data_IF_818888627393
#
_entry.id   IF_818888627393
#
_cell.length_a   1.000
_cell.length_b   1.000
_cell.length_c   1.000
_cell.angle_alpha   90.00
_cell.angle_beta   90.00
_cell.angle_gamma   90.00
#
_symmetry.space_group_name_H-M   'P 1'
#
loop_
_entity.id
_entity.type
_entity.pdbx_description
1 polymer ?
#
# COMPACT_ATOMS: atom_id res chain seq x y z
N UNK A 1 -10.88 51.45 52.36
CA UNK A 1 -10.14 51.45 50.62
C UNK A 1 -8.77 50.55 50.52
N UNK A 2 -8.02 48.75 50.65
CA UNK A 2 -6.90 49.16 50.46
C UNK A 2 -6.49 48.18 48.79
N UNK A 3 -5.68 49.26 47.89
CA UNK A 3 -5.42 48.53 46.82
C UNK A 3 -4.69 47.04 47.56
N UNK A 4 -4.90 46.10 46.53
CA UNK A 4 -4.36 44.88 46.52
C UNK A 4 -3.03 44.78 45.79
N UNK A 5 -2.11 45.17 45.65
CA UNK A 5 -0.97 45.40 44.36
C UNK A 5 -0.77 44.00 44.36
N UNK A 6 -1.38 43.56 42.79
CA UNK A 6 -0.77 42.05 42.03
C UNK A 6 0.67 42.90 42.13
N UNK A 7 0.96 41.52 42.17
CA UNK A 7 2.54 41.25 42.03
C UNK A 7 2.40 40.75 40.53
N UNK A 8 3.18 40.64 39.76
CA UNK A 8 3.48 40.05 38.63
C UNK A 8 3.94 38.41 39.03
N UNK A 9 4.16 37.70 38.89
CA UNK A 9 4.69 36.08 39.48
C UNK A 9 5.44 35.72 38.29
N UNK A 10 6.84 35.88 38.63
CA UNK A 10 7.84 34.56 37.51
C UNK A 10 7.59 34.03 36.66
N UNK A 11 7.77 33.53 35.29
CA UNK A 11 7.42 32.41 34.57
C UNK A 11 7.65 30.68 34.82
N UNK A 12 7.33 30.01 35.26
CA UNK A 12 7.20 28.77 35.91
C UNK A 12 8.25 27.86 34.73
N UNK A 13 9.25 27.60 35.58
CA UNK A 13 10.58 27.36 34.94
C UNK A 13 10.35 26.21 33.82
N UNK A 14 9.18 25.55 33.85
CA UNK A 14 8.71 24.19 33.00
C UNK A 14 7.56 24.75 31.84
N UNK A 15 6.74 26.00 32.38
CA UNK A 15 5.90 26.28 31.34
C UNK A 15 6.47 26.82 29.85
N UNK A 16 5.30 26.03 28.78
CA UNK A 16 5.87 26.15 27.42
C UNK A 16 5.73 27.82 26.87
N UNK A 17 6.10 28.75 27.60
CA UNK A 17 6.42 30.14 27.18
C UNK A 17 4.89 30.96 26.82
N UNK A 18 3.74 30.22 27.08
CA UNK A 18 2.51 30.65 26.75
C UNK A 18 2.05 31.33 28.27
N UNK A 19 1.68 32.67 27.81
CA UNK A 19 0.89 33.11 28.98
C UNK A 19 -0.67 32.92 29.09
N UNK A 20 -1.19 31.66 29.43
CA UNK A 20 -2.34 31.85 29.11
C UNK A 20 -3.55 32.32 30.45
N UNK A 21 -4.57 33.24 30.23
CA UNK A 21 -5.04 34.14 31.41
C UNK A 21 -5.57 33.14 32.08
N UNK A 22 -5.01 33.42 33.64
CA UNK A 22 -5.76 32.33 34.90
C UNK A 22 -6.89 33.23 34.76
N UNK A 23 -7.96 32.65 34.44
CA UNK A 23 -9.44 32.69 34.68
C UNK A 23 -9.96 32.63 36.52
N UNK A 24 -9.89 33.78 36.94
CA UNK A 24 -10.24 33.30 37.96
C UNK A 24 -12.03 32.64 38.14
N UNK A 25 -11.67 31.17 39.03
CA UNK A 25 -12.46 30.39 39.76
C UNK A 25 -13.73 31.31 40.15
N UNK A 26 -14.87 31.02 39.89
CA UNK A 26 -15.55 31.61 40.59
C UNK A 26 -15.87 30.80 42.14
N UNK A 27 -16.20 31.58 42.84
CA UNK A 27 -16.36 31.12 44.28
C UNK A 27 -17.31 29.89 44.60
N UNK A 28 -18.30 29.85 43.98
CA UNK A 28 -19.35 28.84 43.22
C UNK A 28 -18.95 27.27 43.12
N UNK A 29 -17.61 27.55 42.46
CA UNK A 29 -16.55 26.59 41.97
C UNK A 29 -15.72 25.90 42.57
N UNK A 30 -15.18 26.66 43.71
CA UNK A 30 -14.29 26.15 44.75
C UNK A 30 -14.85 25.78 45.40
N UNK A 31 -16.01 25.77 45.65
CA UNK A 31 -17.04 25.20 46.92
C UNK A 31 -17.79 24.24 46.37
N UNK A 32 -17.41 23.29 45.27
CA UNK A 32 -18.35 22.71 44.45
C UNK A 32 -17.98 21.23 45.53
N UNK A 33 -19.62 20.73 45.91
CA UNK A 33 -19.35 19.63 46.61
C UNK A 33 -19.22 18.69 45.35
N UNK A 34 -18.73 17.18 45.87
CA UNK A 34 -18.66 16.25 44.98
C UNK A 34 -19.69 15.83 44.68
N UNK A 35 -20.12 15.84 43.11
CA UNK A 35 -21.13 14.99 42.18
C UNK A 35 -21.38 13.46 43.11
N UNK A 36 -22.21 12.91 42.95
CA UNK A 36 -21.94 11.23 42.76
C UNK A 36 -21.64 10.87 40.93
N UNK A 37 -22.28 11.29 40.40
CA UNK A 37 -22.12 10.90 39.12
C UNK A 37 -20.69 11.84 38.40
N UNK A 38 -19.88 12.53 39.12
CA UNK A 38 -18.80 12.93 38.85
C UNK A 38 -17.64 12.06 39.37
N UNK A 39 -17.94 11.63 40.79
CA UNK A 39 -17.34 10.60 41.23
C UNK A 39 -17.45 9.17 40.42
N UNK A 40 -18.59 8.85 40.12
CA UNK A 40 -18.59 7.46 39.21
C UNK A 40 -18.01 7.75 37.87
N UNK A 41 -17.89 8.53 37.44
CA UNK A 41 -17.07 9.18 35.98
C UNK A 41 -15.77 8.82 35.95
N UNK A 42 -15.34 9.32 37.18
CA UNK A 42 -13.67 9.54 37.59
C UNK A 42 -13.18 7.80 38.12
N UNK A 43 -13.93 7.30 38.51
CA UNK A 43 -13.48 5.82 38.14
C UNK A 43 -12.87 5.23 37.55
N UNK A 44 -11.76 4.67 36.98
CA UNK A 44 -11.60 4.10 35.53
C UNK A 44 -12.31 2.72 35.25
N UNK A 45 -12.65 2.27 34.04
CA UNK A 45 -13.06 0.83 34.02
C UNK A 45 -12.32 -0.56 34.77
N UNK A 46 -13.12 -1.11 35.57
CA UNK A 46 -12.59 -2.15 35.71
C UNK A 46 -11.99 -3.46 34.55
N UNK A 47 -11.34 -3.89 35.20
CA UNK A 47 -10.70 -5.18 34.18
C UNK A 47 -11.78 -6.32 33.51
N UNK A 48 -11.94 -6.91 32.45
CA UNK A 48 -13.07 -7.97 31.93
C UNK A 48 -12.53 -9.25 33.07
N UNK A 49 -13.33 -9.73 32.92
CA UNK A 49 -13.60 -11.49 33.99
C UNK A 49 -12.18 -11.88 33.67
N UNK A 50 -12.37 -11.81 32.29
CA UNK A 50 -11.04 -12.65 31.52
C UNK A 50 -10.03 -12.40 31.52
N UNK A 51 -9.78 -10.61 31.81
CA UNK A 51 -8.35 -10.49 31.17
C UNK A 51 -7.64 -10.76 32.23
N UNK A 52 -6.47 -11.53 31.67
CA UNK A 52 -5.21 -11.82 31.77
C UNK A 52 -3.60 -10.61 31.70
N UNK A 53 -3.25 -10.30 32.32
CA UNK A 53 -2.35 -10.00 31.89
C UNK A 53 -0.94 -10.23 31.46
N UNK A 54 -0.63 -9.32 30.87
CA UNK A 54 0.87 -9.91 30.00
C UNK A 54 1.64 -11.16 30.82
N UNK A 55 1.86 -12.77 30.65
CA UNK A 55 2.91 -13.57 31.38
C UNK A 55 4.06 -13.01 31.49
N UNK A 56 4.36 -12.18 32.83
CA UNK A 56 5.91 -12.28 33.00
C UNK A 56 7.21 -12.82 31.99
N UNK A 57 7.63 -12.11 31.14
CA UNK A 57 8.96 -13.07 30.40
C UNK A 57 9.32 -13.70 31.67
N UNK A 58 10.29 -15.07 31.46
CA UNK A 58 10.88 -15.27 32.40
C UNK A 58 12.32 -14.67 31.81
N UNK A 59 12.61 -13.45 32.89
CA UNK A 59 13.46 -12.51 32.99
C UNK A 59 14.50 -13.36 33.50
N UNK A 60 14.25 -14.70 34.46
CA UNK A 60 15.33 -15.05 35.23
C UNK A 60 15.98 -16.45 34.41
N UNK A 61 16.94 -14.96 33.73
CA UNK A 61 18.27 -16.07 32.64
C UNK A 61 19.37 -17.11 33.73
N UNK A 62 18.93 -18.52 33.65
CA UNK A 62 19.82 -19.38 34.78
C UNK A 62 21.01 -18.89 34.89
N UNK A 63 21.76 -18.72 35.94
CA UNK A 63 22.98 -18.44 36.25
C UNK A 63 24.08 -19.07 35.55
N UNK A 64 23.81 -20.31 34.76
CA UNK A 64 24.52 -20.62 33.94
C UNK A 64 24.49 -20.33 32.86
N UNK A 65 23.52 -19.41 32.28
CA UNK A 65 23.24 -18.43 30.88
C UNK A 65 24.18 -17.14 31.28
N UNK A 66 24.12 -16.61 32.53
CA UNK A 66 24.61 -15.39 32.54
C UNK A 66 26.35 -16.12 32.86
N UNK A 67 26.55 -16.99 32.91
CA UNK A 67 28.12 -17.02 33.20
C UNK A 67 28.98 -17.80 32.19
N UNK A 68 27.94 -18.08 30.92
CA UNK A 68 28.44 -19.17 29.31
C UNK A 68 29.37 -18.32 28.79
N UNK A 69 30.23 -18.84 28.60
CA UNK A 69 31.22 -17.45 27.57
C UNK A 69 31.42 -18.93 26.41
N UNK A 70 31.20 -18.08 25.21
CA UNK A 70 31.57 -18.25 24.03
C UNK A 70 32.82 -19.41 23.96
N UNK A 71 32.78 -20.50 22.81
CA UNK A 71 33.88 -21.00 22.27
C UNK A 71 34.89 -20.34 21.40
N UNK A 72 36.40 -19.91 21.23
CA UNK A 72 37.10 -19.25 20.85
C UNK A 72 37.17 -19.62 19.20
N UNK A 73 36.86 -20.33 18.91
CA UNK A 73 36.10 -20.22 17.26
C UNK A 73 34.73 -19.49 17.13
N UNK A 74 33.62 -19.71 18.41
CA UNK A 74 33.18 -18.74 17.87
C UNK A 74 33.22 -17.39 17.94
N UNK A 75 33.70 -16.86 18.77
CA UNK A 75 34.39 -15.85 18.92
C UNK A 75 35.14 -15.29 17.61
N UNK A 76 35.85 -16.09 17.29
CA UNK A 76 36.13 -16.10 15.53
C UNK A 76 35.69 -15.57 14.69
N UNK A 77 34.73 -16.59 14.51
CA UNK A 77 33.52 -16.12 13.73
C UNK A 77 32.59 -14.79 13.92
N UNK A 78 32.47 -14.34 15.25
CA UNK A 78 32.21 -12.86 15.96
C UNK A 78 32.83 -11.76 15.12
N UNK A 79 33.93 -12.58 15.28
CA UNK A 79 34.40 -11.03 14.69
C UNK A 79 34.11 -10.47 13.09
N UNK A 80 34.14 -9.48 12.95
CA UNK A 80 33.63 -9.18 11.42
C UNK A 80 35.02 -9.52 10.72
N UNK A 81 34.43 -10.05 9.50
CA UNK A 81 35.60 -10.16 8.32
C UNK A 81 35.88 -9.23 7.93
N UNK A 82 37.44 -9.28 7.93
CA UNK A 82 38.55 -7.46 7.49
C UNK A 82 38.22 -7.75 5.90
N UNK A 83 37.50 -7.74 5.55
CA UNK A 83 37.71 -6.82 4.23
C UNK A 83 38.84 -6.27 3.55
N UNK A 84 40.03 -6.15 3.33
CA UNK A 84 40.82 -5.64 2.73
C UNK A 84 39.81 -4.77 1.63
N UNK A 85 40.23 -3.39 1.39
CA UNK A 85 39.37 -2.27 0.20
C UNK A 85 39.74 -2.71 -1.57
N UNK A 86 40.39 -4.11 -1.22
CA UNK A 86 41.23 -4.36 -2.53
C UNK A 86 40.60 -5.42 -3.19
N UNK A 87 39.53 -5.76 -2.22
CA UNK A 87 38.79 -6.95 -3.31
C UNK A 87 37.69 -6.68 -3.52
N UNK A 88 37.37 -5.00 -3.61
CA UNK A 88 35.81 -5.29 -5.23
C UNK A 88 36.98 -5.48 -6.27
N UNK A 89 36.94 -6.61 -6.76
CA UNK A 89 36.86 -7.23 -8.20
C UNK A 89 36.17 -5.94 -9.11
N UNK A 90 36.67 -5.89 -10.18
CA UNK A 90 35.91 -4.61 -11.03
C UNK A 90 34.51 -5.70 -11.30
N UNK A 91 33.69 -4.61 -11.45
CA UNK A 91 32.36 -5.71 -12.30
C UNK A 91 32.21 -6.59 -13.27
N UNK A 92 32.97 -5.77 -14.44
CA UNK A 92 33.16 -7.18 -15.42
C UNK A 92 34.26 -8.57 -15.25
N UNK A 93 34.12 -9.12 -15.26
CA UNK A 93 34.85 -10.62 -15.06
C UNK A 93 35.35 -10.71 -16.43
N UNK A 94 36.45 -10.53 -16.65
CA UNK A 94 37.54 -10.91 -17.44
C UNK A 94 37.55 -12.27 -17.84
N UNK A 95 36.51 -12.63 -18.73
CA UNK A 95 36.37 -13.89 -19.39
C UNK A 95 37.82 -14.57 -20.30
N UNK A 96 38.73 -15.29 -19.69
CA UNK A 96 40.04 -16.08 -20.17
C UNK A 96 39.77 -16.34 -22.00
N UNK A 97 40.96 -15.89 -22.46
CA UNK A 97 40.41 -16.32 -23.80
C UNK A 97 40.13 -18.01 -24.11
N UNK A 98 40.47 -18.75 -23.67
CA UNK A 98 40.91 -20.43 -23.95
C UNK A 98 38.63 -20.28 -23.55
N UNK A 99 38.56 -19.61 -22.16
CA UNK A 99 37.04 -20.24 -22.45
C UNK A 99 35.92 -19.26 -23.21
N UNK A 100 36.69 -18.21 -23.95
CA UNK A 100 36.15 -17.37 -25.40
C UNK A 100 36.34 -18.23 -26.42
N UNK A 101 36.89 -18.94 -26.73
CA UNK A 101 37.60 -20.06 -27.44
C UNK A 101 36.53 -21.37 -27.18
N UNK A 102 36.24 -21.53 -26.88
CA UNK A 102 35.76 -23.05 -25.75
C UNK A 102 34.06 -22.87 -27.13
N UNK A 103 34.58 -23.99 -27.66
CA UNK A 103 33.10 -24.64 -28.30
C UNK A 103 32.27 -25.71 -27.84
N UNK A 104 30.99 -25.65 -28.03
CA UNK A 104 30.37 -26.74 -27.01
C UNK A 104 30.39 -27.90 -27.77
N UNK A 105 29.99 -28.71 -26.63
CA UNK A 105 30.04 -30.12 -27.41
C UNK A 105 28.89 -30.93 -27.85
N UNK A 106 29.07 -32.01 -29.24
CA UNK A 106 28.11 -31.66 -29.82
C UNK A 106 26.55 -32.32 -29.40
N UNK A 107 27.16 -33.23 -28.15
CA UNK A 107 25.92 -33.18 -26.63
C UNK A 107 25.02 -32.06 -26.50
N UNK A 108 26.06 -31.03 -26.15
CA UNK A 108 25.55 -30.45 -25.54
C UNK A 108 24.53 -29.10 -26.52
N UNK A 109 25.05 -29.40 -27.87
CA UNK A 109 24.31 -28.57 -29.18
C UNK A 109 23.06 -29.41 -29.58
N UNK A 110 23.21 -30.89 -28.97
CA UNK A 110 22.02 -31.35 -29.49
C UNK A 110 20.70 -31.29 -28.82
N UNK A 111 21.05 -31.12 -26.97
CA UNK A 111 20.72 -30.90 -25.80
C UNK A 111 19.59 -29.42 -26.24
N UNK A 112 20.73 -28.65 -26.40
CA UNK A 112 20.21 -26.86 -26.86
C UNK A 112 19.44 -27.12 -27.61
N UNK A 113 18.90 -27.67 -28.66
CA UNK A 113 17.90 -27.61 -29.82
C UNK A 113 16.50 -27.79 -29.16
N UNK A 114 15.71 -27.01 -29.39
CA UNK A 114 14.02 -27.18 -29.02
C UNK A 114 13.54 -28.16 -29.61
N UNK A 115 12.93 -28.65 -28.16
CA UNK A 115 11.74 -29.62 -28.70
C UNK A 115 10.91 -29.37 -30.20
N UNK A 116 11.30 -30.70 -30.92
CA UNK A 116 10.07 -30.52 -32.11
C UNK A 116 8.73 -30.21 -31.45
N UNK A 117 7.88 -29.86 -32.07
CA UNK A 117 6.70 -29.48 -31.83
C UNK A 117 5.90 -30.83 -32.70
N UNK A 118 4.63 -31.27 -32.08
CA UNK A 118 4.54 -32.72 -31.74
C UNK A 118 3.56 -32.63 -33.35
N UNK A 119 3.20 -33.72 -33.75
CA UNK A 119 2.60 -33.94 -35.10
C UNK A 119 1.28 -33.90 -34.73
N UNK A 120 0.73 -33.00 -35.60
CA UNK A 120 -0.89 -32.66 -35.46
C UNK A 120 -0.88 -31.60 -34.52
N UNK A 121 0.21 -30.54 -34.15
CA UNK A 121 0.43 -29.56 -33.53
C UNK A 121 -0.15 -28.53 -34.76
N UNK A 122 -1.18 -27.65 -34.45
CA UNK A 122 -1.81 -26.69 -35.31
C UNK A 122 -1.67 -25.54 -33.74
N UNK A 123 -1.38 -24.38 -34.81
CA UNK A 123 -1.52 -23.04 -33.90
C UNK A 123 -3.00 -22.22 -34.24
N UNK A 124 -3.75 -22.19 -33.18
CA UNK A 124 -4.99 -21.14 -32.77
C UNK A 124 -4.99 -20.31 -33.42
N UNK A 125 -3.98 -19.64 -34.23
CA UNK A 125 -4.27 -18.14 -35.10
C UNK A 125 -4.19 -18.26 -36.28
N UNK A 126 -5.29 -17.89 -37.06
CA UNK A 126 -5.47 -18.47 -38.46
C UNK A 126 -4.56 -16.88 -39.47
N UNK A 127 -3.07 -17.60 -39.29
CA UNK A 127 -2.29 -16.62 -40.82
C UNK A 127 -2.80 -16.52 -41.82
N UNK A 128 -3.65 -15.09 -41.54
CA UNK A 128 -3.82 -14.53 -43.10
C UNK A 128 -2.97 -14.82 -43.95
N UNK A 129 -2.98 -15.59 -45.39
CA UNK A 129 -2.29 -16.19 -46.37
C UNK A 129 -0.86 -15.47 -46.24
N UNK A 130 0.29 -15.65 -46.51
CA UNK A 130 1.67 -15.39 -47.02
C UNK A 130 2.34 -15.48 -46.07
N UNK A 131 2.32 -16.20 -44.96
CA UNK A 131 4.13 -15.93 -44.16
C UNK A 131 4.44 -17.38 -43.60
N UNK A 132 5.10 -18.43 -44.33
CA UNK A 132 5.60 -19.73 -43.60
C UNK A 132 7.14 -19.49 -42.52
N UNK A 133 7.20 -18.51 -42.44
CA UNK A 133 8.24 -18.26 -41.29
C UNK A 133 8.35 -17.44 -40.48
N UNK A 134 8.40 -18.02 -38.74
CA UNK A 134 8.52 -17.42 -37.57
C UNK A 134 6.83 -17.11 -36.89
N UNK A 135 6.73 -17.91 -35.68
CA UNK A 135 5.39 -18.12 -34.43
C UNK A 135 5.65 -16.52 -33.88
N UNK A 136 5.58 -15.44 -34.84
CA UNK A 136 5.24 -14.46 -34.26
C UNK A 136 4.36 -14.48 -32.85
N UNK A 137 4.74 -14.32 -31.91
CA UNK A 137 4.00 -14.44 -29.96
C UNK A 137 3.07 -13.17 -30.32
N UNK A 138 3.32 -11.97 -31.31
CA UNK A 138 2.86 -10.85 -30.88
C UNK A 138 1.73 -10.32 -31.68
N UNK A 139 0.35 -10.41 -31.34
CA UNK A 139 -0.30 -10.56 -32.50
C UNK A 139 -0.55 -9.13 -33.55
N UNK A 140 -0.12 -9.06 -34.59
CA UNK A 140 0.59 -7.77 -34.66
C UNK A 140 -1.19 -7.14 -35.32
N UNK A 141 -1.31 -6.25 -34.23
CA UNK A 141 -2.59 -5.07 -34.59
C UNK A 141 -2.72 -4.63 -35.56
N UNK A 142 -3.79 -4.48 -36.12
CA UNK A 142 -3.95 -4.51 -37.80
C UNK A 142 -3.99 -3.19 -38.14
N UNK A 143 -3.69 -3.22 -39.42
CA UNK A 143 -3.41 -1.33 -39.99
C UNK A 143 -4.51 -0.33 -39.12
N UNK A 144 -5.49 -0.95 -39.57
CA UNK A 144 -7.34 0.04 -39.20
C UNK A 144 -6.54 0.12 -37.42
N UNK A 145 -6.86 -0.68 -36.83
CA UNK A 145 -6.36 -0.71 -35.37
C UNK A 145 -5.24 0.27 -34.81
N UNK A 146 -4.49 0.57 -35.65
CA UNK A 146 -3.24 1.01 -35.17
C UNK A 146 -3.56 2.83 -35.64
N UNK A 147 -4.13 2.97 -36.63
CA UNK A 147 -4.77 4.17 -37.01
C UNK A 147 -6.13 4.60 -36.62
N UNK A 148 -6.74 4.29 -35.75
CA UNK A 148 -8.07 4.02 -35.11
C UNK A 148 -7.68 5.46 -34.48
N UNK A 149 -8.66 6.47 -34.52
CA UNK A 149 -8.86 7.55 -33.99
C UNK A 149 -9.57 7.65 -32.76
N UNK A 150 -9.63 8.16 -31.44
CA UNK A 150 -10.58 7.67 -30.69
C UNK A 150 -11.32 8.85 -30.75
N UNK A 151 -12.77 8.59 -30.51
CA UNK A 151 -14.58 9.10 -30.15
C UNK A 151 -14.09 10.44 -29.54
N UNK A 152 -14.84 11.73 -29.99
CA UNK A 152 -15.01 12.97 -28.99
C UNK A 152 -15.78 12.33 -27.37
N UNK A 153 -16.22 11.61 -27.12
CA UNK A 153 -16.58 10.98 -25.83
C UNK A 153 -14.73 9.89 -25.41
N UNK A 154 -14.53 9.78 -25.59
CA UNK A 154 -13.21 9.10 -25.39
C UNK A 154 -11.91 9.56 -25.31
N UNK A 155 -12.19 10.86 -25.78
CA UNK A 155 -10.86 11.71 -25.74
C UNK A 155 -11.30 13.14 -24.42
N UNK A 156 -12.82 13.06 -24.05
CA UNK A 156 -13.25 13.86 -23.44
C UNK A 156 -12.91 12.70 -21.70
N UNK A 157 -12.79 11.58 -21.64
CA UNK A 157 -12.94 10.45 -21.04
C UNK A 157 -11.54 10.09 -20.12
N UNK A 158 -10.76 10.25 -20.84
CA UNK A 158 -9.03 10.79 -21.10
C UNK A 158 -8.96 11.55 -20.42
N UNK A 159 -9.58 12.90 -20.49
CA UNK A 159 -9.20 13.86 -19.41
C UNK A 159 -9.49 13.48 -18.12
N UNK A 160 -8.81 13.97 -16.60
CA UNK A 160 -9.38 13.70 -15.17
C UNK A 160 -10.66 14.98 -15.27
N UNK A 161 -11.33 14.39 -14.27
CA UNK A 161 -12.13 14.96 -13.43
C UNK A 161 -11.61 15.82 -12.86
N UNK A 162 -11.57 17.68 -13.12
CA UNK A 162 -10.97 18.83 -11.96
C UNK A 162 -12.26 18.74 -11.47
N UNK A 163 -12.19 18.63 -10.46
CA UNK A 163 -13.36 18.86 -9.60
C UNK A 163 -13.39 20.60 -9.11
N UNK A 164 -13.71 21.55 -9.01
CA UNK A 164 -14.07 22.63 -8.96
C UNK A 164 -14.11 22.82 -7.58
N UNK A 165 -14.00 23.85 -6.60
CA UNK A 165 -13.82 24.44 -5.21
C UNK A 165 -15.40 24.01 -4.84
N UNK A 166 -16.07 23.50 -4.03
CA UNK A 166 -17.57 23.68 -3.24
C UNK A 166 -17.78 24.68 -3.75
N UNK A 167 -17.28 26.17 -3.68
CA UNK A 167 -17.91 27.76 -3.61
C UNK A 167 -17.86 27.95 -5.50
N UNK A 168 -17.83 26.90 -6.37
CA UNK A 168 -17.95 26.92 -7.55
C UNK A 168 -18.74 25.86 -7.90
N UNK A 169 -19.42 24.47 -6.97
CA UNK A 169 -20.27 23.68 -7.16
C UNK A 169 -21.48 24.23 -6.82
N UNK A 170 -22.19 25.43 -7.71
CA UNK A 170 -22.77 26.39 -7.61
C UNK A 170 -24.70 25.78 -8.22
N UNK A 171 -25.05 24.86 -7.73
CA UNK A 171 -26.40 24.71 -8.05
C UNK A 171 -26.73 24.19 -9.48
N UNK A 172 -26.59 22.99 -10.22
CA UNK A 172 -27.34 23.12 -11.51
C UNK A 172 -28.66 22.55 -11.25
N UNK A 173 -29.76 23.53 -11.58
CA UNK A 173 -31.11 23.67 -11.38
C UNK A 173 -31.62 22.46 -12.39
N UNK A 174 -30.83 22.05 -13.40
CA UNK A 174 -31.19 21.04 -14.27
C UNK A 174 -30.35 19.42 -13.69
N UNK A 175 -29.92 19.45 -12.33
CA UNK A 175 -29.40 18.47 -11.83
C UNK A 175 -30.54 16.86 -11.54
N UNK A 176 -32.10 16.78 -11.57
CA UNK A 176 -32.84 16.48 -11.29
C UNK A 176 -33.65 16.68 -12.42
N UNK A 177 -33.89 17.19 -13.63
CA UNK A 177 -34.47 17.38 -14.63
C UNK A 177 -33.86 15.88 -15.66
N UNK A 178 -34.67 14.94 -15.51
CA UNK A 178 -34.77 13.74 -16.46
C UNK A 178 -34.51 14.52 -18.04
N UNK A 179 -33.58 13.70 -18.79
CA UNK A 179 -33.93 14.17 -20.11
C UNK A 179 -34.60 13.25 -21.17
N UNK A 180 -35.28 13.90 -21.80
CA UNK A 180 -36.18 13.43 -22.53
C UNK A 180 -36.14 11.78 -23.40
N UNK A 181 -34.68 11.40 -23.47
CA UNK A 181 -34.77 10.45 -23.61
C UNK A 181 -34.87 9.68 -22.35
N UNK A 182 -34.02 9.98 -21.28
CA UNK A 182 -34.38 8.58 -20.11
C UNK A 182 -36.10 8.17 -20.21
N UNK A 183 -36.72 9.68 -19.90
CA UNK A 183 -38.11 9.72 -19.94
C UNK A 183 -38.73 8.49 -20.90
N UNK A 184 -38.62 8.50 -22.22
CA UNK A 184 -39.16 7.73 -23.30
C UNK A 184 -37.78 6.36 -22.96
N UNK A 185 -37.09 5.91 -22.29
CA UNK A 185 -36.37 4.90 -22.36
C UNK A 185 -37.48 3.85 -22.30
N UNK A 186 -37.50 2.38 -22.78
CA UNK A 186 -38.25 1.54 -22.73
C UNK A 186 -37.59 0.41 -22.29
N UNK A 187 -37.79 -0.49 -21.37
CA UNK A 187 -37.24 -1.82 -20.96
C UNK A 187 -36.88 -2.70 -22.20
N UNK A 188 -35.79 -3.38 -22.33
CA UNK A 188 -35.45 -4.11 -23.60
C UNK A 188 -36.04 -5.59 -23.39
N UNK A 189 -36.27 -6.49 -24.09
CA UNK A 189 -37.94 -7.01 -24.00
C UNK A 189 -36.71 -8.74 -23.38
N UNK A 190 -35.84 -9.14 -23.68
CA UNK A 190 -34.64 -9.79 -23.06
C UNK A 190 -34.61 -9.72 -21.65
N UNK A 191 -34.30 -8.41 -20.79
CA UNK A 191 -33.97 -7.88 -19.75
C UNK A 191 -35.97 -8.08 -18.88
N UNK A 192 -36.71 -7.85 -19.37
CA UNK A 192 -38.05 -8.11 -19.02
C UNK A 192 -38.10 -9.59 -18.98
N UNK A 193 -37.66 -10.60 -19.65
CA UNK A 193 -37.88 -11.85 -19.62
C UNK A 193 -36.97 -12.24 -18.34
N UNK A 194 -35.94 -11.60 -18.35
CA UNK A 194 -34.64 -12.52 -17.18
C UNK A 194 -35.13 -11.42 -16.02
N UNK A 195 -35.91 -10.73 -15.59
CA UNK A 195 -36.71 -10.44 -14.60
C UNK A 195 -37.73 -11.33 -14.08
N UNK A 196 -38.55 -12.02 -14.97
CA UNK A 196 -39.39 -13.08 -14.24
C UNK A 196 -38.58 -13.96 -13.42
N UNK A 197 -39.74 -14.52 -12.28
CA UNK A 197 -38.84 -15.44 -11.32
C UNK A 197 -38.47 -16.66 -11.87
N UNK A 198 -37.18 -16.81 -11.85
CA UNK A 198 -37.26 -18.37 -11.84
C UNK A 198 -37.69 -19.60 -10.88
N UNK A 199 -39.07 -20.27 -11.58
CA UNK A 199 -39.78 -20.94 -10.90
C UNK A 199 -38.87 -22.37 -10.38
N UNK A 200 -38.95 -22.92 -9.23
CA UNK A 200 -38.22 -23.87 -9.02
C UNK A 200 -39.08 -24.93 -8.88
#
# INVERSE_FOLDING_TARGET
>A
MPVVMVTPRDQYTYSCGRESPIWPVGSAAQSAEERPKTNALAKHKEYHSDYQPERPLPNLLAPGAKSARCSDRVDELAKAKDRSERLFREALWEVSRNARKATASPRTLELARSKPLYEGYHFNFDYGAGSEKLPKLIRVVTRNAKNALASSRTKELAVPIIRQTMDSVQFNPQAFIISRTALNAYCPPRISELAQPIVR
#
